data_IF_242498194775
#
_entry.id   IF_242498194775
#
_cell.length_a   1.000
_cell.length_b   1.000
_cell.length_c   1.000
_cell.angle_alpha   90.00
_cell.angle_beta   90.00
_cell.angle_gamma   90.00
#
_symmetry.space_group_name_H-M   'P 1'
#
loop_
_entity.id
_entity.type
_entity.pdbx_description
1 polymer ?
#
# COMPACT_ATOMS: atom_id res chain seq x y z
N UNK A 1 14.60 -2.38 3.38
CA UNK A 1 14.81 -3.45 4.69
C UNK A 1 13.64 -4.61 4.34
N UNK A 2 13.79 -5.82 5.13
CA UNK A 2 13.13 -7.15 5.20
C UNK A 2 11.55 -6.68 4.73
N UNK A 3 10.86 -5.82 5.56
CA UNK A 3 9.32 -5.30 5.20
C UNK A 3 9.18 -5.21 3.89
N UNK A 4 10.19 -4.39 2.98
CA UNK A 4 10.29 -3.89 2.17
C UNK A 4 10.14 -5.10 0.62
N UNK A 5 10.70 -6.26 1.49
CA UNK A 5 11.26 -7.92 0.56
C UNK A 5 10.20 -8.24 0.69
N UNK A 6 9.58 -8.36 1.77
CA UNK A 6 7.99 -8.97 1.76
C UNK A 6 7.10 -8.50 1.39
N UNK A 7 6.97 -6.89 1.69
CA UNK A 7 5.93 -6.46 0.70
C UNK A 7 5.71 -6.70 -0.68
N UNK A 8 7.51 -6.93 -1.51
CA UNK A 8 7.00 -7.12 -2.65
C UNK A 8 6.89 -8.24 -3.01
N UNK A 9 6.97 -9.41 -2.31
CA UNK A 9 6.52 -10.69 -2.44
C UNK A 9 4.98 -11.43 -2.57
N UNK A 10 4.79 -10.46 -1.58
CA UNK A 10 3.27 -10.00 -1.31
C UNK A 10 2.44 -9.78 -2.79
N UNK A 11 3.08 -8.64 -3.18
CA UNK A 11 2.32 -7.87 -4.12
C UNK A 11 2.77 -8.38 -5.65
N UNK A 12 3.74 -9.47 -5.66
CA UNK A 12 4.18 -10.55 -6.99
C UNK A 12 3.30 -11.65 -6.96
N UNK A 13 2.31 -12.00 -5.82
CA UNK A 13 1.74 -13.04 -5.91
C UNK A 13 2.57 -14.11 -5.64
N UNK A 14 3.92 -13.88 -5.10
CA UNK A 14 4.54 -14.52 -4.11
C UNK A 14 4.17 -16.19 -3.26
N UNK A 15 3.51 -14.74 -2.41
CA UNK A 15 2.97 -15.19 -1.00
C UNK A 15 1.01 -15.37 -1.42
N UNK A 16 0.53 -15.77 -1.58
CA UNK A 16 -1.19 -15.94 -1.52
C UNK A 16 -1.82 -14.97 -0.33
N UNK A 17 -3.33 -14.20 -0.76
CA UNK A 17 -3.85 -14.11 0.32
C UNK A 17 -4.27 -15.21 1.09
N UNK A 18 -4.41 -15.09 2.76
CA UNK A 18 -4.69 -16.27 3.50
C UNK A 18 -3.47 -17.20 3.65
N UNK A 19 -2.37 -17.61 3.30
CA UNK A 19 -1.50 -18.25 3.19
C UNK A 19 -0.67 -17.37 4.44
N UNK A 20 -0.26 -18.37 5.05
CA UNK A 20 0.64 -18.11 6.42
C UNK A 20 1.83 -17.67 6.50
N UNK A 21 2.30 -17.01 7.23
CA UNK A 21 3.74 -16.64 6.94
C UNK A 21 4.31 -17.18 8.56
N UNK A 22 5.43 -18.16 8.54
CA UNK A 22 6.05 -18.19 9.62
C UNK A 22 7.48 -17.94 9.92
N UNK A 23 7.64 -17.19 10.90
CA UNK A 23 8.34 -16.11 11.64
C UNK A 23 9.72 -17.37 11.42
N UNK A 24 10.14 -18.79 11.43
CA UNK A 24 11.18 -19.43 11.55
C UNK A 24 11.41 -19.94 10.48
N UNK A 25 10.27 -20.12 9.29
CA UNK A 25 10.67 -20.31 8.31
C UNK A 25 11.26 -19.09 7.46
N UNK A 26 11.38 -17.84 7.08
CA UNK A 26 11.43 -16.82 6.75
C UNK A 26 12.50 -16.26 7.55
N UNK A 27 12.91 -16.61 9.28
CA UNK A 27 14.33 -16.25 9.39
C UNK A 27 15.52 -17.23 9.20
N UNK A 28 15.04 -18.39 8.26
CA UNK A 28 15.69 -19.73 8.17
C UNK A 28 16.06 -19.40 6.45
N UNK A 29 15.00 -18.78 6.11
CA UNK A 29 15.37 -18.59 4.31
C UNK A 29 16.01 -17.07 4.28
N UNK A 30 16.37 -16.13 5.03
CA UNK A 30 16.91 -14.95 4.43
C UNK A 30 18.32 -14.85 5.74
N UNK A 31 18.50 -16.59 6.45
CA UNK A 31 19.52 -16.65 7.31
C UNK A 31 19.84 -15.61 8.43
N UNK A 32 18.87 -14.97 9.14
CA UNK A 32 18.81 -13.84 10.03
C UNK A 32 18.49 -14.52 11.67
N UNK A 33 18.21 -13.57 12.05
CA UNK A 33 17.30 -14.23 13.58
C UNK A 33 16.36 -13.49 13.74
N UNK A 34 15.26 -14.40 14.20
CA UNK A 34 13.58 -13.39 14.12
C UNK A 34 13.54 -12.47 14.60
N UNK A 35 14.21 -11.64 15.38
CA UNK A 35 14.57 -10.07 15.47
C UNK A 35 14.06 -9.48 14.68
N UNK A 36 14.85 -8.90 13.70
CA UNK A 36 14.41 -8.60 12.21
C UNK A 36 13.12 -9.27 11.41
N UNK A 37 12.95 -10.27 11.37
CA UNK A 37 11.72 -11.19 10.73
C UNK A 37 10.42 -10.31 11.67
N UNK A 38 10.34 -10.59 12.84
CA UNK A 38 9.24 -9.83 13.86
C UNK A 38 9.02 -8.33 13.23
N UNK A 39 10.12 -7.79 13.68
CA UNK A 39 9.84 -6.13 13.04
C UNK A 39 10.12 -5.61 12.00
N UNK A 40 9.64 -6.63 11.07
CA UNK A 40 9.94 -6.17 9.61
C UNK A 40 7.75 -7.07 9.60
N UNK A 41 7.53 -7.96 9.68
CA UNK A 41 6.15 -8.43 10.37
C UNK A 41 5.34 -7.44 10.40
N UNK A 42 5.89 -6.66 11.84
CA UNK A 42 5.39 -5.50 12.44
C UNK A 42 4.56 -4.66 11.65
N UNK A 43 5.53 -4.06 10.70
CA UNK A 43 5.80 -2.97 9.74
C UNK A 43 4.23 -3.22 8.67
N UNK A 44 4.52 -4.75 8.37
CA UNK A 44 3.58 -5.13 7.48
C UNK A 44 2.31 -5.13 8.02
N UNK A 45 2.19 -5.56 9.16
CA UNK A 45 0.57 -5.55 9.99
C UNK A 45 0.54 -4.22 10.17
N UNK A 46 0.82 -2.92 10.32
CA UNK A 46 0.94 -1.60 10.29
C UNK A 46 -0.01 -1.34 9.37
N UNK A 47 1.21 -1.80 8.26
CA UNK A 47 0.53 -1.84 6.42
C UNK A 47 -0.79 -2.06 6.49
N UNK A 48 -1.36 -3.08 7.24
CA UNK A 48 -2.57 -3.62 6.16
C UNK A 48 -2.21 -4.68 5.68
N UNK A 49 -1.39 -5.29 5.36
CA UNK A 49 -1.06 -5.97 4.36
C UNK A 49 -0.84 -7.35 4.99
N UNK A 50 -0.88 -7.81 6.39
CA UNK A 50 -1.51 -8.70 7.22
C UNK A 50 -1.63 -8.88 8.55
N UNK A 51 -1.98 -10.14 9.13
CA UNK A 51 -2.76 -9.97 10.54
C UNK A 51 -2.40 -10.90 10.97
N UNK A 52 -2.33 -10.93 12.66
CA UNK A 52 -2.43 -12.03 13.11
C UNK A 52 -4.11 -12.60 13.65
N UNK A 53 -4.21 -13.80 13.13
CA UNK A 53 -4.71 -14.60 13.64
C UNK A 53 -5.08 -15.59 14.78
N UNK A 54 -5.94 -15.79 15.66
CA UNK A 54 -6.19 -16.54 16.73
C UNK A 54 -6.01 -18.24 15.75
N UNK A 55 -4.98 -18.86 17.00
CA UNK A 55 -4.53 -20.33 15.96
C UNK A 55 -3.85 -20.41 14.72
N UNK A 56 -4.08 -19.65 13.83
CA UNK A 56 -3.16 -19.34 12.68
C UNK A 56 -1.86 -18.49 12.62
N UNK A 57 -1.69 -17.80 13.24
CA UNK A 57 -0.81 -17.12 13.29
C UNK A 57 -0.76 -15.98 12.40
N UNK A 58 0.49 -15.35 11.72
CA UNK A 58 0.97 -14.39 10.62
C UNK A 58 -0.39 -15.28 9.69
N UNK A 59 -0.95 -14.10 8.54
CA UNK A 59 -1.89 -14.54 7.36
C UNK A 59 -1.34 -13.18 7.10
N UNK A 60 -1.39 -13.54 5.41
CA UNK A 60 -1.78 -12.23 4.36
C UNK A 60 -3.10 -12.02 4.63
N UNK A 61 -3.27 -10.76 4.27
CA UNK A 61 -4.65 -10.31 5.04
C UNK A 61 -5.38 -9.98 3.41
N UNK A 62 -6.55 -10.87 3.65
CA UNK A 62 -7.23 -10.33 2.14
C UNK A 62 -8.50 -9.22 2.52
N UNK A 63 -9.13 -8.56 1.55
CA UNK A 63 -9.85 -7.51 1.63
C UNK A 63 -11.38 -8.06 1.03
N UNK A 64 -12.14 -8.10 1.67
CA UNK A 64 -13.78 -8.10 1.09
C UNK A 64 -13.93 -7.10 0.52
N UNK A 65 -15.02 -6.79 -0.65
CA UNK A 65 -15.33 -5.89 -1.54
C UNK A 65 -15.86 -4.88 -0.77
N UNK A 66 -16.02 -5.22 0.57
CA UNK A 66 -17.19 -3.83 1.24
C UNK A 66 -15.88 -3.35 2.08
N UNK A 67 -14.78 -3.81 2.38
CA UNK A 67 -13.85 -3.04 3.14
C UNK A 67 -12.94 -2.51 2.06
N UNK A 68 -12.96 -2.51 0.95
CA UNK A 68 -12.01 -1.57 -0.38
C UNK A 68 -12.82 -0.72 -0.38
N UNK A 69 -14.69 -0.78 -0.69
CA UNK A 69 -15.05 0.45 -1.19
C UNK A 69 -15.13 1.62 0.46
N UNK A 70 -15.26 0.84 1.61
CA UNK A 70 -15.29 1.61 2.69
C UNK A 70 -13.95 2.82 2.63
N UNK A 71 -12.62 1.73 2.54
CA UNK A 71 -11.66 2.51 2.69
C UNK A 71 -11.13 3.75 1.60
N UNK A 72 -11.98 3.26 0.47
CA UNK A 72 -11.96 4.73 -0.78
C UNK A 72 -12.72 5.78 -0.37
N UNK A 73 -14.02 4.88 0.04
CA UNK A 73 -14.73 6.65 0.89
C UNK A 73 -14.12 7.54 1.35
N UNK A 74 -13.55 6.85 2.46
CA UNK A 74 -12.49 7.62 3.59
C UNK A 74 -11.67 8.43 3.04
N UNK A 75 -11.10 7.56 2.25
CA UNK A 75 -9.68 8.20 1.26
C UNK A 75 -9.91 9.30 0.96
N UNK A 76 -10.88 9.15 -0.33
CA UNK A 76 -11.56 10.25 -1.12
C UNK A 76 -12.17 11.17 -0.56
N UNK A 77 -12.05 11.24 0.47
CA UNK A 77 -12.90 11.81 1.62
C UNK A 77 -12.14 12.95 2.46
N UNK A 78 -11.01 11.82 2.52
CA UNK A 78 -9.75 13.30 3.53
C UNK A 78 -8.89 13.91 2.61
N UNK A 79 -8.59 13.18 1.06
CA UNK A 79 -8.02 13.96 -0.10
C UNK A 79 -8.45 15.42 -1.04
N UNK A 80 -10.34 14.62 -0.89
CA UNK A 80 -10.77 16.31 -1.25
C UNK A 80 -11.14 17.16 -0.11
N UNK A 81 -10.80 16.77 1.20
CA UNK A 81 -10.41 18.04 2.15
C UNK A 81 -9.15 18.69 2.18
N UNK A 82 -7.99 17.45 1.92
CA UNK A 82 -6.47 18.48 1.67
C UNK A 82 -6.80 19.41 0.34
N UNK A 83 -7.58 19.12 -0.81
CA UNK A 83 -7.77 19.74 -2.11
C UNK A 83 -8.32 21.41 -1.13
N UNK A 84 -9.40 21.28 -0.62
CA UNK A 84 -10.07 22.64 -0.23
C UNK A 84 -9.00 23.37 0.58
N UNK A 85 -8.31 22.40 1.87
CA UNK A 85 -7.78 23.18 2.34
C UNK A 85 -6.92 24.20 1.75
N UNK A 86 -5.77 23.74 -0.02
CA UNK A 86 -5.34 24.41 -0.47
C UNK A 86 -5.85 25.44 -1.50
N UNK A 87 -7.06 25.33 -1.40
CA UNK A 87 -7.84 26.19 -2.36
C UNK A 87 -7.68 25.33 -3.68
N UNK A 88 -6.63 24.08 -4.10
CA UNK A 88 -6.47 24.17 -5.56
C UNK A 88 -4.99 24.36 -6.00
N UNK A 89 -4.34 25.37 -4.81
CA UNK A 89 -3.21 26.26 -5.14
C UNK A 89 -2.22 25.46 -4.79
N UNK A 90 -1.66 24.84 -5.61
CA UNK A 90 -0.42 23.84 -5.52
C UNK A 90 0.71 24.32 -5.93
N UNK A 91 1.51 24.06 -5.12
CA UNK A 91 3.33 24.32 -4.98
C UNK A 91 3.99 23.86 -6.38
N UNK A 92 4.77 24.35 -6.65
CA UNK A 92 5.67 23.89 -7.85
C UNK A 92 6.34 22.84 -7.41
N UNK A 93 6.48 22.23 -5.99
CA UNK A 93 7.27 21.49 -5.79
C UNK A 93 6.52 20.05 -5.34
N UNK A 94 4.92 20.24 -5.02
CA UNK A 94 4.04 19.79 -5.35
C UNK A 94 3.59 19.03 -6.41
N UNK A 95 3.37 20.10 -7.66
CA UNK A 95 3.37 19.81 -8.96
C UNK A 95 4.15 18.88 -9.49
N UNK A 96 5.60 18.83 -8.79
CA UNK A 96 6.21 18.45 -9.68
C UNK A 96 6.02 16.19 -9.05
N UNK A 97 6.10 17.30 -8.07
CA UNK A 97 6.06 15.27 -7.03
C UNK A 97 4.74 14.36 -7.53
N UNK A 98 3.43 15.64 -8.13
CA UNK A 98 2.66 14.32 -8.74
C UNK A 98 3.01 14.17 -10.32
N UNK A 99 3.64 15.16 -10.56
CA UNK A 99 3.91 15.05 -12.44
C UNK A 99 5.08 13.89 -12.38
N UNK A 100 6.28 13.56 -11.55
CA UNK A 100 7.14 12.69 -11.32
C UNK A 100 6.08 11.20 -10.51
N UNK A 101 5.02 11.26 -9.96
CA UNK A 101 4.77 10.20 -9.59
C UNK A 101 3.38 9.43 -10.63
N UNK A 102 3.22 10.44 -11.76
CA UNK A 102 2.08 9.85 -12.91
C UNK A 102 3.08 8.97 -13.61
N UNK A 103 4.38 10.05 -13.96
CA UNK A 103 4.99 9.16 -14.85
C UNK A 103 5.97 7.34 -14.61
N UNK A 104 5.46 7.74 -12.96
CA UNK A 104 6.26 6.15 -12.38
C UNK A 104 4.84 5.50 -12.63
N UNK A 105 3.39 5.85 -12.51
CA UNK A 105 2.48 5.12 -12.57
C UNK A 105 2.48 4.42 -14.12
N UNK A 106 2.48 5.43 -14.97
CA UNK A 106 2.73 5.32 -16.51
C UNK A 106 3.70 3.99 -16.71
N UNK A 107 4.78 4.17 -16.25
CA UNK A 107 5.51 3.06 -16.42
C UNK A 107 5.80 2.02 -16.23
N UNK A 108 5.03 2.02 -14.57
CA UNK A 108 4.63 0.80 -13.57
C UNK A 108 3.62 0.10 -14.57
N UNK A 109 2.60 0.47 -15.20
CA UNK A 109 1.21 0.17 -15.49
C UNK A 109 1.86 -0.50 -17.38
N UNK A 110 2.88 0.26 -18.09
CA UNK A 110 3.37 -0.72 -18.64
C UNK A 110 4.75 -2.03 -18.53
N UNK A 111 5.24 -1.92 -17.86
CA UNK A 111 5.84 -3.25 -17.12
C UNK A 111 5.23 -4.39 -16.64
N UNK A 112 3.73 -3.74 -16.41
CA UNK A 112 2.72 -4.62 -15.66
C UNK A 112 3.64 -4.85 -14.34
N UNK A 113 4.16 -4.63 -13.48
CA UNK A 113 4.76 -4.51 -12.21
C UNK A 113 3.33 -4.02 -11.18
N UNK A 114 3.09 -4.70 -10.23
CA UNK A 114 2.33 -4.52 -9.17
C UNK A 114 2.55 -3.18 -8.10
N UNK A 115 4.19 -3.92 -7.74
CA UNK A 115 4.54 -2.99 -6.57
C UNK A 115 4.93 -1.63 -6.91
N UNK A 116 5.48 -1.47 -8.15
CA UNK A 116 5.76 -0.28 -8.71
C UNK A 116 4.42 0.27 -8.93
N UNK A 117 3.94 0.31 -9.17
CA UNK A 117 2.24 0.93 -9.39
C UNK A 117 1.67 1.09 -8.35
N UNK A 118 1.64 0.67 -6.94
CA UNK A 118 1.37 0.67 -5.70
C UNK A 118 2.16 1.13 -5.17
N UNK A 119 3.62 1.69 -5.38
CA UNK A 119 4.47 3.25 -4.73
C UNK A 119 3.97 3.96 -5.48
N UNK A 120 3.73 4.10 -6.92
CA UNK A 120 3.70 5.94 -7.69
C UNK A 120 2.08 5.97 -6.91
N UNK A 121 1.25 5.16 -7.26
CA UNK A 121 -0.20 5.98 -7.01
C UNK A 121 0.07 6.29 -5.49
N UNK A 122 0.87 5.44 -4.86
CA UNK A 122 0.53 5.99 -3.31
C UNK A 122 1.63 7.33 -3.23
N UNK A 123 2.71 7.60 -3.91
CA UNK A 123 3.40 9.05 -4.10
C UNK A 123 2.92 9.64 -4.76
N UNK A 124 1.59 9.83 -5.64
CA UNK A 124 0.80 10.81 -5.97
C UNK A 124 -0.30 11.20 -5.32
N UNK A 125 -0.68 10.66 -4.85
CA UNK A 125 -1.81 10.69 -3.53
C UNK A 125 -1.20 11.58 -2.22
N UNK A 126 -0.08 10.78 -1.82
CA UNK A 126 0.53 11.93 -0.73
C UNK A 126 0.90 13.39 -1.19
N UNK A 127 1.16 13.17 -2.08
CA UNK A 127 1.53 14.53 -2.60
C UNK A 127 0.31 15.47 -2.77
N UNK A 128 -0.77 14.93 -2.94
CA UNK A 128 -1.91 15.72 -2.93
C UNK A 128 -2.31 15.97 -1.34
N UNK A 129 -2.03 15.22 -0.77
CA UNK A 129 -2.63 15.32 0.77
C UNK A 129 -1.70 16.37 2.01
N UNK A 130 -0.46 15.99 0.92
CA UNK A 130 0.54 16.87 1.63
C UNK A 130 1.15 18.10 1.58
N UNK A 131 0.45 19.17 0.96
CA UNK A 131 -0.19 20.19 -0.21
C UNK A 131 -0.95 20.75 0.92
N UNK A 132 -1.42 19.85 1.76
CA UNK A 132 -2.90 21.07 2.75
C UNK A 132 -1.90 20.93 3.62
N UNK A 133 -0.68 20.78 4.40
CA UNK A 133 0.06 20.97 4.89
C UNK A 133 -0.29 20.79 6.43
N UNK A 134 -1.29 19.83 6.48
CA UNK A 134 -2.10 19.82 8.18
C UNK A 134 -1.71 18.16 8.52
N UNK A 135 -0.54 17.96 9.46
CA UNK A 135 0.18 17.01 10.04
C UNK A 135 -1.44 16.32 10.50
N UNK A 136 -2.05 16.43 11.03
CA UNK A 136 -3.03 15.43 11.32
C UNK A 136 -4.22 14.91 10.53
N UNK A 137 -4.18 15.59 9.44
CA UNK A 137 -5.06 14.88 8.23
C UNK A 137 -4.29 14.20 8.03
N UNK A 138 -2.61 14.65 7.46
CA UNK A 138 -1.64 13.31 6.74
C UNK A 138 -1.69 11.94 7.37
N UNK A 139 -1.70 12.07 9.01
CA UNK A 139 -1.14 10.98 9.63
C UNK A 139 -2.74 10.16 9.67
N UNK A 140 -3.72 10.68 9.38
CA UNK A 140 -4.80 9.51 9.71
C UNK A 140 -4.92 9.22 8.22
N UNK A 141 -4.65 9.47 6.99
CA UNK A 141 -4.65 9.33 5.70
C UNK A 141 -3.56 8.19 5.53
N UNK A 142 -2.10 8.42 5.75
CA UNK A 142 -1.39 7.11 5.65
C UNK A 142 -1.85 6.01 6.38
N UNK A 143 -2.69 5.71 7.23
CA UNK A 143 -3.20 4.69 8.43
C UNK A 143 -3.71 4.07 7.32
N UNK A 144 -4.53 4.85 6.15
CA UNK A 144 -5.01 3.96 5.44
C UNK A 144 -4.24 3.37 4.03
N UNK A 145 -2.99 3.45 3.84
CA UNK A 145 -2.18 3.21 2.69
C UNK A 145 -1.92 1.60 2.62
N UNK A 146 -2.27 0.89 3.86
CA UNK A 146 -2.30 -0.49 3.81
C UNK A 146 -3.41 -1.10 3.22
N UNK A 147 -4.70 -0.90 3.25
CA UNK A 147 -5.58 -0.91 2.83
C UNK A 147 -5.45 -0.99 1.17
N UNK A 148 -5.18 0.46 0.62
CA UNK A 148 -5.03 0.32 -0.36
C UNK A 148 -3.81 -0.55 -1.23
N UNK A 149 -2.93 -0.78 -0.85
CA UNK A 149 -2.00 -1.77 -1.26
C UNK A 149 -2.55 -2.80 -1.50
N UNK A 150 -3.56 -3.65 -0.07
CA UNK A 150 -4.67 -4.70 0.03
C UNK A 150 -5.29 -4.88 -0.93
N UNK A 151 -6.01 -3.76 -1.62
CA UNK A 151 -7.08 -3.58 -2.85
C UNK A 151 -6.02 -4.03 -4.10
N UNK A 152 -5.40 -2.94 -4.35
CA UNK A 152 -4.84 -3.96 -5.40
C UNK A 152 -4.33 -5.42 -5.68
N UNK A 153 -3.39 -5.67 -4.56
CA UNK A 153 -3.21 -7.12 -4.41
C UNK A 153 -4.38 -7.97 -4.63
N UNK A 154 -5.68 -7.58 -3.72
CA UNK A 154 -6.98 -8.55 -4.00
C UNK A 154 -7.50 -8.19 -4.97
N UNK A 155 -7.53 -7.44 -5.63
CA UNK A 155 -7.88 -7.16 -7.41
C UNK A 155 -7.05 -8.00 -8.40
N UNK A 156 -5.58 -7.70 -8.16
CA UNK A 156 -5.06 -8.57 -8.91
C UNK A 156 -4.66 -10.12 -9.07
N UNK A 157 -5.14 -10.80 -7.65
CA UNK A 157 -5.47 -12.31 -7.66
C UNK A 157 -6.57 -12.94 -8.20
N UNK A 158 -7.60 -11.87 -7.90
CA UNK A 158 -9.03 -11.86 -8.42
C UNK A 158 -9.18 -11.94 -9.94
N UNK A 159 -7.95 -11.39 -10.79
CA UNK A 159 -8.34 -10.95 -12.59
C UNK A 159 -8.95 -9.94 -12.15
N UNK A 160 -9.36 -8.94 -11.06
CA UNK A 160 -10.17 -7.71 -11.17
C UNK A 160 -9.66 -6.55 -11.48
N UNK A 161 -8.24 -6.51 -11.74
CA UNK A 161 -7.61 -4.84 -12.56
C UNK A 161 -7.83 -5.34 -13.92
N UNK A 162 -8.52 -4.53 -14.67
CA UNK A 162 -8.53 -3.72 -15.55
C UNK A 162 -7.03 -3.21 -16.14
N UNK A 163 -6.15 -4.30 -16.69
CA UNK A 163 -5.28 -4.19 -17.07
C UNK A 163 -4.63 -2.99 -18.29
N UNK A 164 -5.51 -2.33 -18.71
CA UNK A 164 -5.56 -1.25 -19.53
C UNK A 164 -6.15 0.16 -18.85
N UNK A 165 -5.61 0.31 -17.45
CA UNK A 165 -5.22 1.89 -16.82
C UNK A 165 -4.25 2.59 -17.95
N UNK A 166 -4.01 2.99 -19.26
CA UNK A 166 -3.26 3.74 -19.74
C UNK A 166 -4.04 4.31 -20.72
#
# INVERSE_FOLDING_TARGET
GLGDVYKRQILRSEIAPGDRIVEEEVAKEYQVSRGPIREALRQLEEEGLISYQPHKGCVVKTLSLRDMQESYLIRSTLESLAVQIYAGKISENGLRKMEEALEDIRMAGENKTLYELTQADEAFHSAIVEEAECEKLLKIWRQLQGANTSTYYTMNTENLMPYDFV
#
